data_IF_725436303191
#
_entry.id   IF_725436303191
#
_cell.length_a   1.000
_cell.length_b   1.000
_cell.length_c   1.000
_cell.angle_alpha   90.00
_cell.angle_beta   90.00
_cell.angle_gamma   90.00
#
_symmetry.space_group_name_H-M   'P 1'
#
loop_
_entity.id
_entity.type
_entity.pdbx_description
1 polymer ?
#
# COMPACT_ATOMS: atom_id res chain seq x y z
N UNK A 1 1.85 -22.30 -0.75
CA UNK A 1 2.74 -21.29 -0.61
C UNK A 1 3.08 -19.57 -1.26
N UNK A 2 1.95 -19.16 -1.19
CA UNK A 2 0.89 -18.00 -1.47
C UNK A 2 1.80 -16.64 -1.00
N UNK A 3 3.07 -16.46 -1.45
CA UNK A 3 3.74 -15.36 -0.86
C UNK A 3 3.20 -14.14 -1.92
N UNK A 4 2.41 -13.31 -1.56
CA UNK A 4 1.77 -12.44 -2.21
C UNK A 4 2.65 -11.24 -1.65
N UNK A 5 3.58 -11.37 -0.81
CA UNK A 5 4.48 -9.90 -0.12
C UNK A 5 5.90 -9.95 -1.16
N UNK A 6 5.81 -11.39 -1.49
CA UNK A 6 7.37 -11.12 -2.60
C UNK A 6 6.78 -10.43 -4.09
N UNK A 7 5.75 -10.36 -4.29
CA UNK A 7 5.34 -9.62 -5.81
C UNK A 7 4.90 -7.92 -5.20
N UNK A 8 4.51 -7.57 -4.24
CA UNK A 8 4.62 -6.27 -4.19
C UNK A 8 6.38 -6.04 -4.31
N UNK A 9 6.86 -6.72 -3.06
CA UNK A 9 8.50 -6.30 -2.77
C UNK A 9 9.34 -6.31 -4.07
N UNK A 10 8.70 -7.73 -5.17
CA UNK A 10 9.06 -7.54 -6.55
C UNK A 10 8.61 -6.27 -7.33
N UNK A 11 7.34 -5.88 -7.16
CA UNK A 11 7.40 -4.63 -8.34
C UNK A 11 7.93 -3.39 -7.74
N UNK A 12 8.25 -2.98 -6.27
CA UNK A 12 9.36 -2.26 -6.06
C UNK A 12 10.82 -2.64 -6.45
N UNK A 13 11.32 -3.46 -6.09
CA UNK A 13 12.80 -3.98 -6.81
C UNK A 13 12.26 -3.58 -8.54
N UNK A 14 11.64 -4.12 -8.58
CA UNK A 14 11.86 -3.70 -10.29
C UNK A 14 11.87 -2.56 -10.88
N UNK A 15 11.14 -1.71 -9.86
CA UNK A 15 10.95 -0.29 -10.16
C UNK A 15 11.99 0.41 -10.03
N UNK A 16 12.77 0.02 -8.72
CA UNK A 16 13.83 0.56 -8.37
C UNK A 16 15.44 0.29 -9.49
N UNK A 17 15.04 -0.88 -9.77
CA UNK A 17 15.99 -0.88 -10.75
C UNK A 17 16.04 -0.78 -12.26
N UNK A 18 14.74 0.22 -12.62
CA UNK A 18 14.42 0.78 -13.63
C UNK A 18 14.17 -0.23 -14.79
N UNK A 19 13.31 -1.54 -14.26
CA UNK A 19 12.92 -2.64 -15.12
C UNK A 19 11.49 -2.47 -15.37
N UNK A 20 10.80 -1.56 -15.83
CA UNK A 20 9.13 -1.01 -16.04
C UNK A 20 8.82 -2.22 -16.61
N UNK A 21 9.23 -3.00 -17.30
CA UNK A 21 8.24 -3.86 -18.16
C UNK A 21 8.38 -5.32 -17.00
N UNK A 22 9.55 -5.88 -16.27
CA UNK A 22 9.22 -6.51 -15.62
C UNK A 22 8.50 -6.38 -14.50
N UNK A 23 8.45 -5.14 -13.94
CA UNK A 23 7.41 -4.68 -12.99
C UNK A 23 5.82 -4.76 -13.66
N UNK A 24 5.80 -4.18 -14.55
CA UNK A 24 3.95 -4.85 -15.33
C UNK A 24 3.85 -5.97 -15.57
N UNK A 25 4.88 -6.71 -15.87
CA UNK A 25 4.69 -8.42 -15.84
C UNK A 25 3.97 -9.02 -14.65
N UNK A 26 4.92 -8.53 -13.88
CA UNK A 26 4.88 -8.98 -12.24
C UNK A 26 3.69 -8.19 -11.82
N UNK A 27 3.45 -7.30 -11.97
CA UNK A 27 2.47 -6.30 -11.60
C UNK A 27 0.88 -7.65 -12.05
N UNK A 28 0.80 -7.51 -13.52
CA UNK A 28 -0.46 -8.21 -14.26
C UNK A 28 -0.63 -9.91 -13.46
N UNK A 29 0.42 -10.68 -13.63
CA UNK A 29 0.65 -11.72 -12.73
C UNK A 29 0.34 -11.68 -10.96
N UNK A 30 0.68 -10.76 -10.68
CA UNK A 30 -0.27 -10.33 -9.43
C UNK A 30 -1.63 -10.32 -9.19
N UNK A 31 -2.11 -9.00 -9.90
CA UNK A 31 -3.89 -8.97 -10.40
C UNK A 31 -4.61 -10.30 -10.38
N UNK A 32 -4.29 -11.53 -11.31
CA UNK A 32 -4.73 -12.20 -11.76
C UNK A 32 -4.68 -13.11 -10.28
N UNK A 33 -3.33 -13.55 -9.78
CA UNK A 33 -3.44 -14.21 -8.45
C UNK A 33 -4.40 -13.56 -7.68
N UNK A 34 -4.50 -12.13 -6.98
CA UNK A 34 -5.27 -11.56 -6.14
C UNK A 34 -6.65 -11.70 -6.46
N UNK A 35 -6.99 -11.39 -7.77
CA UNK A 35 -8.55 -11.76 -8.33
C UNK A 35 -8.62 -13.52 -7.37
N UNK A 36 -8.23 -13.96 -7.97
CA UNK A 36 -8.35 -15.82 -7.94
C UNK A 36 -8.72 -15.78 -6.32
N UNK A 37 -8.10 -15.13 -5.47
CA UNK A 37 -7.56 -15.42 -4.20
C UNK A 37 -9.00 -14.67 -3.44
N UNK A 38 -9.17 -13.54 -4.16
CA UNK A 38 -10.60 -12.75 -3.41
C UNK A 38 -11.80 -13.49 -4.33
N UNK A 39 -11.85 -14.05 -4.51
CA UNK A 39 -13.25 -15.39 -5.12
C UNK A 39 -13.22 -16.13 -3.94
N UNK A 40 -11.73 -17.22 -3.45
CA UNK A 40 -12.08 -17.87 -2.47
C UNK A 40 -11.68 -17.71 -1.24
N UNK A 41 -11.59 -16.43 -0.98
CA UNK A 41 -11.17 -15.90 0.46
C UNK A 41 -11.77 -14.25 0.65
N UNK A 42 -12.81 -14.25 0.07
CA UNK A 42 -13.63 -12.77 -0.13
C UNK A 42 -13.20 -11.82 1.21
N UNK A 43 -12.05 -12.13 2.59
CA UNK A 43 -12.41 -11.94 3.82
C UNK A 43 -10.84 -11.27 4.18
N UNK A 44 -10.21 -11.61 2.99
CA UNK A 44 -9.07 -11.62 2.99
C UNK A 44 -8.28 -9.85 2.45
N UNK A 45 -8.55 -8.90 3.38
CA UNK A 45 -8.19 -7.78 3.19
C UNK A 45 -6.71 -7.28 2.60
N UNK A 46 -5.64 -8.77 2.95
CA UNK A 46 -4.13 -8.63 2.23
C UNK A 46 -4.28 -8.56 0.29
N UNK A 47 -5.26 -9.97 0.32
CA UNK A 47 -5.41 -10.08 -1.67
C UNK A 47 -5.68 -8.58 -2.67
N UNK A 48 -6.63 -8.20 -1.69
CA UNK A 48 -7.20 -6.64 -1.76
C UNK A 48 -6.27 -5.64 -1.69
N UNK A 49 -5.44 -5.04 -1.00
CA UNK A 49 -4.41 -4.02 -1.10
C UNK A 49 -3.01 -4.52 -1.85
N UNK A 50 -2.86 -5.74 -1.91
CA UNK A 50 -2.06 -6.40 -2.95
C UNK A 50 -2.13 -6.62 -4.25
N UNK A 51 -3.39 -6.17 -4.79
CA UNK A 51 -3.51 -6.10 -6.35
C UNK A 51 -4.27 -4.90 -6.60
N UNK A 52 -4.23 -4.00 -5.66
CA UNK A 52 -4.52 -2.71 -5.82
C UNK A 52 -2.67 -1.97 -5.99
N UNK A 53 -2.19 -2.70 -5.51
CA UNK A 53 -0.73 -2.02 -5.55
C UNK A 53 -0.21 -2.33 -7.27
N UNK A 54 -0.61 -3.62 -7.58
CA UNK A 54 -0.02 -3.96 -8.85
C UNK A 54 -0.93 -3.32 -9.80
N UNK A 55 -2.50 -2.94 -9.54
CA UNK A 55 -3.16 -2.08 -10.83
C UNK A 55 -2.85 -0.79 -10.69
N UNK A 56 -2.43 -0.12 -9.35
CA UNK A 56 -1.90 1.41 -9.82
C UNK A 56 -0.19 0.74 -11.11
N UNK A 57 0.69 0.14 -10.65
CA UNK A 57 1.73 -0.18 -11.51
C UNK A 57 1.24 -0.78 -12.53
N UNK A 58 0.14 -1.27 -13.50
CA UNK A 58 -0.29 -1.40 -14.43
C UNK A 58 -0.93 -0.01 -15.13
N UNK A 59 -1.30 1.14 -14.27
CA UNK A 59 -2.08 2.50 -14.52
C UNK A 59 -3.95 2.47 -13.80
N UNK A 60 -3.74 1.21 -13.51
CA UNK A 60 -5.28 1.08 -13.26
C UNK A 60 -5.92 1.90 -12.29
N UNK A 61 -5.94 2.66 -11.99
CA UNK A 61 -5.99 3.92 -10.94
C UNK A 61 -7.57 3.64 -9.81
N UNK A 62 -8.50 3.54 -10.93
CA UNK A 62 -9.92 2.89 -10.65
C UNK A 62 -9.94 2.15 -9.90
N UNK A 63 -9.72 1.10 -10.79
CA UNK A 63 -10.13 -0.21 -10.27
C UNK A 63 -9.15 -0.49 -8.42
N UNK A 64 -7.65 0.19 -8.99
CA UNK A 64 -6.65 0.07 -7.52
C UNK A 64 -7.55 0.86 -6.37
N UNK A 65 -8.17 1.72 -6.53
CA UNK A 65 -9.17 2.27 -5.68
C UNK A 65 -10.31 1.90 -4.86
N UNK A 66 -10.97 0.56 -6.05
CA UNK A 66 -11.83 0.26 -5.72
C UNK A 66 -11.76 -0.77 -4.71
N UNK A 67 -10.56 -1.66 -5.30
CA UNK A 67 -10.02 -3.12 -4.15
C UNK A 67 -9.04 -2.10 -2.75
N UNK A 68 -8.85 -0.97 -3.04
CA UNK A 68 -8.59 -0.30 -1.89
C UNK A 68 -9.53 -0.20 -0.55
N UNK A 69 -10.42 0.54 -0.77
CA UNK A 69 -11.63 0.37 -0.06
C UNK A 69 -12.21 -0.58 0.12
N UNK A 70 -12.28 -1.83 -1.11
CA UNK A 70 -12.51 -3.20 -0.08
C UNK A 70 -11.39 -3.67 1.22
N UNK A 71 -10.40 -3.58 0.64
CA UNK A 71 -9.37 -3.79 1.53
C UNK A 71 -9.37 -3.71 3.23
N UNK A 72 -9.89 -1.73 2.94
CA UNK A 72 -10.21 -1.15 4.57
C UNK A 72 -11.58 -1.33 4.75
N UNK A 73 -12.70 -2.20 4.37
CA UNK A 73 -13.76 -2.69 4.54
C UNK A 73 -13.89 -3.86 5.67
N UNK A 74 -13.20 -4.60 4.99
CA UNK A 74 -12.85 -5.98 5.43
C UNK A 74 -12.26 -6.12 6.88
N UNK A 75 -11.07 -5.38 6.92
CA UNK A 75 -10.56 -5.15 8.46
C UNK A 75 -10.47 -3.42 8.38
N UNK A 76 -11.50 -2.54 8.77
CA UNK A 76 -10.88 -0.94 9.16
C UNK A 76 -10.49 -1.12 10.07
N UNK A 77 -9.59 -2.07 11.43
CA UNK A 77 -8.65 -1.69 12.20
C UNK A 77 -7.42 -2.43 12.51
N UNK A 78 -7.02 -3.50 11.16
CA UNK A 78 -5.84 -3.53 10.97
C UNK A 78 -4.71 -2.65 10.60
N UNK A 79 -3.83 -2.34 11.50
CA UNK A 79 -3.02 -0.89 11.06
C UNK A 79 -1.98 -1.15 9.68
N UNK A 80 -1.75 -2.31 9.56
CA UNK A 80 -0.99 -2.95 8.56
C UNK A 80 -1.82 -2.90 7.00
N UNK A 81 -3.02 -3.06 6.89
CA UNK A 81 -3.74 -2.61 5.71
C UNK A 81 -3.91 -1.34 5.91
N UNK A 82 -4.06 -0.24 7.13
CA UNK A 82 -4.54 1.06 6.73
C UNK A 82 -3.26 1.45 6.77
N UNK A 83 -1.83 1.51 7.12
CA UNK A 83 -0.48 1.50 6.53
C UNK A 83 -0.80 1.70 5.04
N UNK A 84 -0.56 0.13 4.52
CA UNK A 84 -0.14 -0.29 3.62
C UNK A 84 -1.28 0.40 2.31
N UNK A 85 -2.46 0.55 2.78
CA UNK A 85 -3.37 1.63 2.09
C UNK A 85 -2.97 2.99 1.88
N UNK A 86 -2.14 3.66 2.92
CA UNK A 86 -1.98 5.08 2.70
C UNK A 86 -0.59 5.50 1.48
N UNK A 87 0.14 3.89 1.79
CA UNK A 87 1.47 4.11 0.93
C UNK A 87 1.08 4.07 -0.97
N UNK A 88 -0.25 3.27 -0.99
CA UNK A 88 -0.72 2.94 -2.02
C UNK A 88 -1.75 4.49 -3.00
N UNK A 89 -2.47 4.96 -1.64
CA UNK A 89 -3.32 5.87 -2.04
C UNK A 89 -1.76 7.34 -2.18
N UNK A 90 -0.84 7.20 -1.34
CA UNK A 90 0.15 8.02 -2.39
C UNK A 90 1.03 8.18 -3.44
N UNK A 91 0.50 6.38 -3.91
CA UNK A 91 1.24 6.56 -5.01
C UNK A 91 0.19 6.87 -6.04
N UNK A 92 -1.30 6.88 -5.75
CA UNK A 92 -2.81 7.28 -6.65
C UNK A 92 -2.75 8.66 -6.91
N UNK A 93 -1.51 9.04 -5.60
CA UNK A 93 -1.95 11.14 -5.37
C UNK A 93 -2.92 11.46 -5.22
N UNK A 94 -3.63 10.50 -4.09
CA UNK A 94 -4.59 10.82 -3.06
C UNK A 94 -3.65 11.14 -1.88
N UNK A 95 -3.13 12.59 -1.86
CA UNK A 95 -2.82 12.66 -0.32
C UNK A 95 -3.28 12.76 0.58
N UNK A 96 -4.49 13.56 0.57
CA UNK A 96 -5.46 13.43 1.69
C UNK A 96 -5.63 12.06 2.40
N UNK A 97 -5.98 11.70 1.72
CA UNK A 97 -7.09 9.86 1.96
C UNK A 97 -5.41 9.32 2.84
N UNK A 98 -3.98 9.74 1.92
CA UNK A 98 -2.73 8.66 2.42
C UNK A 98 -2.60 9.68 4.49
N UNK A 99 -2.77 10.74 4.10
CA UNK A 99 -2.28 11.60 4.92
C UNK A 99 -3.53 11.07 6.60
N UNK A 100 -4.93 11.21 6.53
CA UNK A 100 -6.04 10.40 7.13
C UNK A 100 -5.68 8.44 7.49
N UNK A 101 -5.42 8.51 7.18
CA UNK A 101 -5.08 6.97 7.20
C UNK A 101 -3.91 6.85 7.59
N UNK A 102 -3.05 7.36 7.51
CA UNK A 102 -1.42 7.63 8.78
C UNK A 102 -1.55 8.12 10.36
N UNK A 103 -2.55 9.35 9.81
CA UNK A 103 -2.84 9.89 11.56
C UNK A 103 -3.62 9.19 12.17
N UNK A 104 -4.53 8.05 11.63
CA UNK A 104 -5.13 7.00 12.26
C UNK A 104 -4.73 6.12 12.70
N UNK A 105 -3.65 5.44 11.96
CA UNK A 105 -2.56 4.24 12.27
C UNK A 105 -1.70 5.10 13.77
N UNK A 106 -1.53 6.06 13.59
CA UNK A 106 -0.45 6.77 14.63
C UNK A 106 -0.58 6.33 15.82
N UNK A 107 -1.98 6.56 16.66
CA UNK A 107 -1.86 6.29 17.97
C UNK A 107 -1.52 4.93 18.42
N UNK A 108 -1.64 3.70 17.45
CA UNK A 108 -2.10 2.58 17.60
C UNK A 108 -0.65 1.69 16.90
N UNK A 109 0.11 2.63 16.03
CA UNK A 109 1.29 1.83 15.70
C UNK A 109 2.27 1.41 16.84
N UNK A 110 2.80 0.71 16.45
CA UNK A 110 4.04 -0.06 16.99
C UNK A 110 5.39 0.44 16.45
N UNK A 111 6.01 0.14 17.53
CA UNK A 111 7.63 0.61 17.42
C UNK A 111 8.15 0.77 15.79
N UNK A 112 8.28 -0.79 15.58
CA UNK A 112 8.68 -0.73 13.94
C UNK A 112 8.08 -0.14 13.24
N UNK A 113 6.67 0.36 12.99
CA UNK A 113 5.91 1.06 12.18
C UNK A 113 6.09 2.51 12.29
N UNK A 114 6.20 2.93 13.22
CA UNK A 114 6.52 4.50 14.01
C UNK A 114 8.15 4.33 13.70
N UNK A 115 9.09 4.35 14.32
CA UNK A 115 10.15 4.36 14.16
C UNK A 115 11.20 3.08 13.01
N UNK A 116 10.52 2.81 11.98
CA UNK A 116 11.06 2.40 10.78
C UNK A 116 10.13 2.39 9.28
N UNK A 117 8.95 1.92 9.48
CA UNK A 117 8.44 2.46 8.23
C UNK A 117 7.62 3.67 8.06
N UNK A 118 7.20 4.46 8.48
CA UNK A 118 6.96 5.48 8.37
C UNK A 118 7.86 6.73 8.10
N UNK A 119 9.34 6.37 8.87
CA UNK A 119 10.70 7.22 8.98
C UNK A 119 10.92 7.12 7.01
N UNK A 120 10.63 5.71 6.72
CA UNK A 120 12.18 5.76 5.57
C UNK A 120 11.43 4.59 4.58
N UNK A 121 9.94 4.51 4.75
CA UNK A 121 9.38 3.73 3.19
C UNK A 121 9.15 4.93 2.50
N UNK A 122 10.08 4.16 1.16
CA UNK A 122 10.22 5.59 0.37
C UNK A 122 8.22 5.60 -0.51
N UNK A 123 7.16 4.75 -0.33
CA UNK A 123 6.32 4.83 -0.78
C UNK A 123 5.35 5.93 -0.27
N UNK A 124 6.71 6.74 0.72
CA UNK A 124 5.96 7.95 1.71
C UNK A 124 6.83 9.05 0.78
N UNK A 125 7.20 8.54 -0.08
CA UNK A 125 8.54 10.04 -0.28
C UNK A 125 7.44 11.79 -0.74
N UNK A 126 6.68 11.29 -1.68
CA UNK A 126 5.53 11.86 -2.12
C UNK A 126 5.01 12.58 -0.72
N UNK A 127 4.50 12.30 0.20
CA UNK A 127 4.66 13.05 1.28
C UNK A 127 5.50 14.02 2.16
N UNK A 128 6.62 13.73 2.08
CA UNK A 128 7.52 14.14 3.10
C UNK A 128 7.76 15.60 3.24
N UNK A 129 7.47 16.48 2.08
CA UNK A 129 7.50 18.06 2.49
C UNK A 129 6.00 18.29 2.93
N UNK A 130 4.92 16.93 2.83
CA UNK A 130 4.03 18.02 3.54
C UNK A 130 3.33 17.94 4.71
N UNK A 131 3.14 19.43 4.94
CA UNK A 131 3.05 19.98 6.82
C UNK A 131 2.36 18.91 7.63
N UNK A 132 1.00 18.29 7.13
CA UNK A 132 0.61 16.99 8.06
C UNK A 132 1.78 15.92 8.32
N UNK A 133 2.32 15.35 7.29
CA UNK A 133 3.29 14.71 7.43
C UNK A 133 4.54 14.47 8.24
N UNK A 134 5.01 16.58 8.04
CA UNK A 134 6.22 17.03 9.19
C UNK A 134 5.62 16.46 10.55
N UNK A 135 4.61 16.67 10.61
CA UNK A 135 3.79 16.61 12.11
C UNK A 135 3.81 15.61 12.67
N UNK A 136 3.35 14.44 11.57
CA UNK A 136 3.33 12.94 12.13
C UNK A 136 4.98 12.43 12.70
N UNK A 137 6.18 13.15 11.82
CA UNK A 137 7.51 12.83 11.78
C UNK A 137 7.80 13.22 13.24
N UNK A 138 7.49 14.51 14.19
CA UNK A 138 7.80 15.47 14.97
C UNK A 138 6.84 14.75 16.02
N UNK A 139 6.18 13.65 15.68
CA UNK A 139 4.96 12.91 16.71
C UNK A 139 5.84 11.36 17.17
N UNK A 140 6.82 11.29 16.81
CA UNK A 140 7.09 9.69 16.61
C UNK A 140 9.23 10.37 16.50
N UNK A 141 9.39 11.01 16.92
CA UNK A 141 10.85 11.96 16.66
C UNK A 141 11.52 11.28 17.80
#
# INVERSE_FOLDING_TARGET
PDDYQALILLIQIYRSLGRDADAKSAAQRGVERAEKDLILHPDNPRSAYLGAAALVTLGDNDRAREWLSRALAIDPHDIWTQYNAACIYTSLGDIDRALDLLERVLPRAGHELKHGWIKYDSDLDPLRDHPRYQKILELIG
#
